data_IF_815539450630
#
_entry.id   IF_815539450630
#
_cell.length_a   1.000
_cell.length_b   1.000
_cell.length_c   1.000
_cell.angle_alpha   90.00
_cell.angle_beta   90.00
_cell.angle_gamma   90.00
#
_symmetry.space_group_name_H-M   'P 1'
#
loop_
_entity.id
_entity.type
_entity.pdbx_description
1 polymer ?
#
# COMPACT_ATOMS: atom_id res chain seq x y z
N UNK A 1 15.61 34.78 -61.21
CA UNK A 1 17.11 34.48 -60.76
C UNK A 1 17.03 34.54 -59.18
N UNK A 2 16.34 33.62 -58.32
CA UNK A 2 16.03 33.55 -57.17
C UNK A 2 14.98 32.86 -56.41
N UNK A 3 14.63 31.65 -56.38
CA UNK A 3 13.80 30.77 -55.74
C UNK A 3 14.31 29.23 -55.64
N UNK A 4 15.89 29.10 -55.25
CA UNK A 4 15.73 27.31 -55.09
C UNK A 4 16.53 27.53 -53.73
N UNK A 5 16.42 27.77 -51.99
CA UNK A 5 17.03 27.50 -50.88
C UNK A 5 16.45 27.59 -49.78
N UNK A 6 15.33 26.67 -49.98
CA UNK A 6 15.10 26.84 -48.44
C UNK A 6 14.23 25.28 -48.26
N UNK A 7 14.33 24.47 -48.82
CA UNK A 7 13.48 22.89 -48.63
C UNK A 7 14.62 21.63 -48.27
N UNK A 8 15.96 22.15 -47.91
CA UNK A 8 16.44 21.16 -47.49
C UNK A 8 17.22 21.12 -45.87
N UNK A 9 16.57 22.07 -44.65
CA UNK A 9 17.17 22.14 -43.79
C UNK A 9 16.04 20.87 -42.74
N UNK A 10 15.06 21.13 -43.20
CA UNK A 10 13.70 20.23 -42.21
C UNK A 10 13.89 18.76 -42.85
N UNK A 11 14.31 18.49 -43.34
CA UNK A 11 14.16 16.95 -43.18
C UNK A 11 15.31 15.94 -42.50
N UNK A 12 16.11 16.84 -42.26
CA UNK A 12 17.76 15.91 -41.10
C UNK A 12 17.23 16.28 -39.78
N UNK A 13 15.78 17.14 -39.71
CA UNK A 13 15.88 17.12 -37.80
C UNK A 13 14.90 16.29 -37.43
N UNK A 14 13.98 15.64 -38.71
CA UNK A 14 12.89 14.35 -38.21
C UNK A 14 13.62 12.84 -38.20
N UNK A 15 14.84 12.88 -39.23
CA UNK A 15 15.18 11.48 -39.09
C UNK A 15 16.37 11.04 -37.49
N UNK A 16 16.60 12.05 -37.18
CA UNK A 16 17.54 12.08 -35.83
C UNK A 16 16.87 11.50 -34.16
N UNK A 17 15.24 12.24 -34.83
CA UNK A 17 14.61 11.52 -33.71
C UNK A 17 14.24 10.79 -33.58
N UNK A 18 13.76 9.87 -34.92
CA UNK A 18 13.33 8.86 -34.83
C UNK A 18 14.53 7.52 -34.91
N UNK A 19 15.82 8.02 -34.85
CA UNK A 19 16.40 7.06 -34.25
C UNK A 19 17.13 6.67 -32.80
N UNK A 20 16.82 7.43 -32.27
CA UNK A 20 16.50 7.51 -30.36
C UNK A 20 15.72 7.01 -29.73
N UNK A 21 14.50 6.44 -30.81
CA UNK A 21 13.53 6.28 -30.39
C UNK A 21 13.77 4.37 -30.25
N UNK A 22 14.57 4.11 -31.56
CA UNK A 22 14.31 2.71 -31.54
C UNK A 22 15.62 1.38 -30.61
N UNK A 23 15.92 2.79 -29.98
CA UNK A 23 17.75 1.91 -29.33
C UNK A 23 16.62 1.65 -27.73
N UNK A 24 15.91 2.51 -27.36
CA UNK A 24 15.00 1.02 -26.36
C UNK A 24 14.20 0.26 -26.84
N UNK A 25 13.57 -0.31 -27.47
CA UNK A 25 13.12 -1.31 -27.69
C UNK A 25 13.59 -3.07 -28.27
N UNK A 26 15.43 -3.26 -28.01
CA UNK A 26 15.62 -4.35 -28.53
C UNK A 26 16.51 -4.70 -27.13
N UNK A 27 15.78 -5.38 -26.45
CA UNK A 27 16.56 -6.85 -25.96
C UNK A 27 17.75 -6.80 -25.44
N UNK A 28 17.54 -5.55 -23.97
CA UNK A 28 19.37 -5.97 -23.16
C UNK A 28 18.96 -7.20 -22.30
N UNK A 29 19.26 -8.63 -23.10
CA UNK A 29 19.68 -9.34 -22.24
C UNK A 29 20.57 -8.84 -21.37
N UNK A 30 20.24 -8.96 -20.16
CA UNK A 30 20.82 -8.92 -19.00
C UNK A 30 21.42 -10.22 -18.40
N UNK A 31 22.60 -11.08 -19.79
CA UNK A 31 22.48 -12.27 -18.95
C UNK A 31 23.58 -12.40 -17.81
N UNK A 32 22.63 -13.55 -17.42
CA UNK A 32 23.05 -14.04 -16.28
C UNK A 32 22.15 -13.42 -14.89
N UNK A 33 20.91 -13.18 -14.99
CA UNK A 33 20.38 -12.93 -13.84
C UNK A 33 18.57 -13.34 -14.44
N UNK A 34 17.94 -14.12 -13.28
CA UNK A 34 16.88 -13.95 -13.35
C UNK A 34 16.03 -13.92 -11.83
N UNK A 35 14.66 -13.85 -11.83
CA UNK A 35 13.53 -13.12 -10.98
C UNK A 35 12.66 -14.43 -10.31
N UNK A 36 12.56 -15.64 -9.59
CA UNK A 36 11.86 -16.42 -9.45
C UNK A 36 10.93 -15.55 -8.22
N UNK A 37 9.50 -16.04 -8.25
CA UNK A 37 8.29 -15.63 -7.13
C UNK A 37 8.59 -16.49 -5.97
N UNK A 38 8.83 -16.54 -4.46
CA UNK A 38 8.66 -16.81 -3.34
C UNK A 38 7.35 -17.82 -3.63
N UNK A 39 7.77 -18.83 -3.20
CA UNK A 39 6.73 -20.17 -3.10
C UNK A 39 5.35 -19.46 -2.36
N UNK A 40 4.28 -20.48 -3.14
CA UNK A 40 2.95 -20.17 -2.62
C UNK A 40 2.11 -20.69 -2.22
N UNK A 41 1.50 -21.55 -1.38
CA UNK A 41 0.07 -22.42 -1.83
C UNK A 41 -0.90 -22.16 -3.00
N UNK A 42 -0.61 -24.00 -3.63
CA UNK A 42 -1.02 -23.07 -4.88
C UNK A 42 -2.52 -22.95 -5.33
N UNK A 43 -3.43 -23.15 -3.76
CA UNK A 43 -5.29 -23.20 -3.89
C UNK A 43 -5.57 -21.51 -2.95
N UNK A 44 -4.37 -21.01 -2.63
CA UNK A 44 -4.97 -19.75 -1.53
C UNK A 44 -4.31 -18.34 -2.47
N UNK A 45 -4.98 -17.42 -1.85
CA UNK A 45 -4.62 -16.18 -1.88
C UNK A 45 -5.21 -15.13 -0.60
N UNK A 46 -4.56 -15.27 0.22
CA UNK A 46 -4.64 -14.60 1.35
C UNK A 46 -4.88 -13.03 2.31
N UNK A 47 -3.81 -12.45 1.08
CA UNK A 47 -3.60 -11.23 1.23
C UNK A 47 -4.24 -10.54 -0.48
N UNK A 48 -4.75 -9.41 -0.55
CA UNK A 48 -4.93 -8.52 -1.36
C UNK A 48 -3.67 -8.99 -3.06
N UNK A 49 -2.85 -8.61 -2.27
CA UNK A 49 -1.33 -8.50 -3.00
C UNK A 49 -1.20 -9.74 -3.80
N UNK A 50 -1.21 -11.04 -2.91
CA UNK A 50 -0.79 -12.18 -2.78
C UNK A 50 0.37 -12.14 -1.78
N UNK A 51 0.94 -13.41 -1.51
CA UNK A 51 1.88 -13.79 -0.10
C UNK A 51 3.40 -12.62 -0.27
N UNK A 52 3.55 -12.02 -1.19
CA UNK A 52 4.47 -11.29 -1.72
C UNK A 52 4.29 -9.57 -2.08
N UNK A 53 3.18 -9.62 -2.46
CA UNK A 53 3.01 -8.27 -2.78
C UNK A 53 3.31 -8.56 -4.40
N UNK A 54 3.34 -9.64 -5.23
CA UNK A 54 3.36 -9.58 -6.49
C UNK A 54 2.47 -9.83 -7.40
N UNK A 55 1.07 -10.16 -7.12
CA UNK A 55 -0.18 -10.96 -7.81
C UNK A 55 0.05 -11.61 -8.61
N UNK A 56 1.53 -12.69 -8.32
CA UNK A 56 1.53 -14.14 -9.07
C UNK A 56 0.67 -15.07 -8.19
N UNK A 57 -0.06 -16.18 -9.16
CA UNK A 57 -0.39 -17.03 -8.83
C UNK A 57 0.43 -18.50 -9.94
N UNK A 58 0.44 -19.19 -8.79
CA UNK A 58 1.15 -20.89 -9.42
C UNK A 58 -0.01 -21.45 -10.34
N UNK A 59 -0.98 -21.22 -10.11
CA UNK A 59 -2.66 -22.00 -11.01
C UNK A 59 -1.78 -21.64 -12.32
N UNK A 60 -1.90 -23.20 -13.35
CA UNK A 60 -1.91 -23.09 -14.52
C UNK A 60 -3.56 -23.44 -15.65
N UNK A 61 -4.00 -23.79 -14.51
CA UNK A 61 -5.78 -24.01 -15.42
C UNK A 61 -5.91 -22.84 -16.28
N UNK A 62 -6.15 -21.63 -16.61
CA UNK A 62 -5.93 -20.55 -17.44
C UNK A 62 -4.49 -20.63 -18.02
N UNK A 63 -4.52 -20.40 -19.09
CA UNK A 63 -4.10 -20.14 -20.07
C UNK A 63 -4.19 -19.20 -21.46
N UNK A 64 -3.11 -18.91 -21.99
CA UNK A 64 -3.19 -17.99 -23.42
C UNK A 64 -4.15 -18.72 -24.48
N UNK A 65 -4.20 -19.56 -24.32
CA UNK A 65 -4.72 -20.67 -25.63
C UNK A 65 -6.18 -20.60 -25.22
N UNK A 66 -7.28 -20.87 -23.37
CA UNK A 66 -8.24 -20.80 -23.17
C UNK A 66 -8.52 -19.76 -22.35
N UNK A 67 -8.10 -18.65 -22.31
CA UNK A 67 -8.58 -17.41 -21.80
C UNK A 67 -9.39 -16.73 -22.62
N UNK A 68 -9.56 -16.67 -23.36
CA UNK A 68 -10.82 -16.59 -24.01
C UNK A 68 -12.34 -17.32 -24.47
N UNK A 69 -11.95 -18.01 -23.53
CA UNK A 69 -12.97 -19.15 -23.63
C UNK A 69 -14.01 -19.21 -22.32
N UNK A 70 -13.17 -18.38 -21.30
CA UNK A 70 -14.18 -17.64 -19.85
C UNK A 70 -14.95 -16.88 -20.23
N UNK A 71 -16.10 -17.50 -19.56
CA UNK A 71 -17.35 -16.90 -19.23
C UNK A 71 -18.07 -16.83 -17.60
N UNK A 72 -18.58 -15.50 -17.79
CA UNK A 72 -19.37 -15.18 -16.22
C UNK A 72 -19.73 -16.13 -15.51
N UNK A 73 -19.33 -16.98 -14.71
CA UNK A 73 -19.98 -17.76 -13.44
C UNK A 73 -21.21 -17.53 -12.99
N UNK A 74 -21.07 -16.30 -11.83
CA UNK A 74 -21.86 -15.76 -11.46
C UNK A 74 -21.65 -13.86 -10.96
N UNK A 75 -22.53 -13.08 -10.55
CA UNK A 75 -22.81 -12.20 -10.05
C UNK A 75 -22.92 -11.74 -8.97
N UNK A 76 -22.30 -11.66 -7.92
CA UNK A 76 -22.34 -10.60 -6.80
C UNK A 76 -22.99 -9.39 -6.82
N UNK A 77 -24.10 -8.65 -6.28
CA UNK A 77 -23.99 -7.53 -6.45
C UNK A 77 -24.33 -6.74 -4.86
N UNK A 78 -22.90 -6.44 -4.23
CA UNK A 78 -22.66 -5.88 -2.94
C UNK A 78 -23.89 -4.36 -2.29
N UNK A 79 -24.32 -3.68 -3.62
CA UNK A 79 -25.25 -2.81 -3.29
C UNK A 79 -24.31 -1.97 -2.85
N UNK A 80 -23.16 -1.12 -2.83
CA UNK A 80 -22.23 -0.51 -2.15
C UNK A 80 -21.70 0.03 -3.17
N UNK A 81 -22.71 1.36 -3.71
CA UNK A 81 -22.30 2.46 -4.69
C UNK A 81 -22.67 3.49 -4.21
N UNK A 82 -22.25 4.58 -4.23
CA UNK A 82 -22.56 6.06 -4.52
C UNK A 82 -21.87 6.78 -5.70
N UNK A 83 -22.86 7.50 -5.87
CA UNK A 83 -22.20 8.57 -7.53
C UNK A 83 -21.83 9.39 -6.79
N UNK A 84 -21.61 10.40 -5.96
CA UNK A 84 -20.94 11.44 -5.43
C UNK A 84 -22.25 12.40 -5.32
N UNK A 85 -23.34 12.45 -5.42
CA UNK A 85 -24.43 13.74 -4.87
C UNK A 85 -24.10 14.59 -3.97
N UNK A 86 -24.45 16.32 -4.69
CA UNK A 86 -23.98 17.24 -3.74
C UNK A 86 -24.21 16.65 -2.06
N UNK A 87 -22.85 16.90 -1.50
CA UNK A 87 -22.28 16.49 -0.13
C UNK A 87 -22.13 14.83 0.05
N UNK A 88 -22.16 13.95 -0.97
CA UNK A 88 -21.95 12.44 -0.65
C UNK A 88 -20.68 12.53 -1.71
N UNK A 89 -19.20 11.81 -0.89
CA UNK A 89 -18.01 11.32 -1.78
C UNK A 89 -18.76 10.07 -2.55
N UNK A 90 -18.36 10.09 -3.76
CA UNK A 90 -18.11 8.73 -4.60
C UNK A 90 -17.29 7.42 -4.03
N UNK A 91 -18.14 6.64 -4.48
CA UNK A 91 -17.39 4.96 -3.82
C UNK A 91 -16.27 4.75 -5.22
N UNK A 92 -15.62 4.02 -4.93
CA UNK A 92 -14.92 3.18 -5.80
C UNK A 92 -14.31 1.87 -5.37
N UNK A 93 -14.23 1.13 -6.13
CA UNK A 93 -14.22 -0.57 -5.83
C UNK A 93 -12.75 -0.75 -5.93
N UNK A 94 -12.01 -0.80 -5.24
CA UNK A 94 -10.77 -1.02 -5.28
C UNK A 94 -9.97 -2.32 -4.36
N UNK A 95 -11.35 -3.23 -4.04
CA UNK A 95 -10.74 -4.32 -2.58
C UNK A 95 -10.39 -5.41 -4.16
N UNK A 96 -9.38 -6.71 -4.22
CA UNK A 96 -8.91 -7.45 -4.11
C UNK A 96 -9.84 -8.60 -3.38
N UNK A 97 -10.22 -9.69 -3.70
CA UNK A 97 -10.84 -10.73 -2.84
C UNK A 97 -9.69 -11.36 -2.83
N UNK A 98 -9.88 -12.07 -1.68
CA UNK A 98 -8.83 -13.22 -0.59
C UNK A 98 -9.52 -14.40 -0.38
N UNK A 99 -9.00 -15.63 -0.99
CA UNK A 99 -9.35 -16.89 -0.93
C UNK A 99 -8.77 -17.67 -0.08
N UNK A 100 -9.26 -18.41 0.73
CA UNK A 100 -8.81 -18.92 1.91
C UNK A 100 -9.50 -19.53 2.35
N UNK A 101 -9.22 -21.28 2.57
CA UNK A 101 -9.80 -22.45 2.90
C UNK A 101 -11.39 -22.95 2.18
N UNK A 102 -11.47 -22.31 0.83
CA UNK A 102 -12.28 -22.22 0.13
C UNK A 102 -13.75 -21.56 0.10
N UNK A 103 -13.51 -20.35 0.91
CA UNK A 103 -13.98 -19.26 1.26
C UNK A 103 -13.07 -18.07 0.52
N UNK A 104 -13.96 -17.17 -0.13
CA UNK A 104 -14.25 -15.88 -1.20
C UNK A 104 -14.32 -14.58 -0.39
N UNK A 105 -13.86 -14.34 0.31
CA UNK A 105 -13.89 -12.83 1.13
C UNK A 105 -13.56 -11.60 0.32
N UNK A 106 -14.22 -10.79 0.90
CA UNK A 106 -14.46 -9.65 -0.07
C UNK A 106 -14.80 -8.64 0.80
N UNK A 107 -14.04 -7.08 0.37
CA UNK A 107 -14.37 -5.79 1.33
C UNK A 107 -15.22 -5.07 0.58
N UNK A 108 -16.14 -4.04 0.31
CA UNK A 108 -17.15 -3.59 -0.21
C UNK A 108 -16.45 -1.90 0.43
N UNK A 109 -16.65 -0.82 -0.56
CA UNK A 109 -16.12 0.43 -0.67
C UNK A 109 -16.66 1.53 0.83
N UNK A 110 -17.95 0.34 1.15
CA UNK A 110 -18.35 0.96 2.88
C UNK A 110 -17.90 0.55 3.77
N UNK A 111 -16.74 -0.49 3.92
CA UNK A 111 -16.30 -1.49 4.38
C UNK A 111 -16.65 -2.23 5.30
N UNK A 112 -17.72 -2.87 4.49
CA UNK A 112 -18.61 -4.18 4.79
C UNK A 112 -17.73 -5.22 4.05
N UNK A 113 -17.50 -6.23 5.50
CA UNK A 113 -16.68 -7.67 4.62
C UNK A 113 -17.90 -8.85 4.85
N UNK A 114 -17.53 -9.57 3.50
CA UNK A 114 -18.58 -10.50 3.12
C UNK A 114 -17.50 -12.14 2.66
N UNK A 115 -18.10 -12.82 2.96
CA UNK A 115 -17.50 -14.07 2.86
C UNK A 115 -19.00 -15.14 1.69
N UNK A 116 -18.64 -15.33 0.54
CA UNK A 116 -19.10 -15.63 -0.62
C UNK A 116 -18.47 -17.27 -0.89
N UNK A 117 -19.34 -18.25 -1.40
CA UNK A 117 -19.36 -19.30 -1.91
C UNK A 117 -18.31 -18.97 -2.91
N UNK A 118 -17.19 -19.98 -3.62
CA UNK A 118 -16.73 -19.18 -4.75
C UNK A 118 -16.95 -20.34 -5.77
N UNK A 119 -18.22 -20.75 -5.71
CA UNK A 119 -18.12 -21.68 -6.91
C UNK A 119 -19.89 -21.26 -7.33
N UNK A 120 -20.48 -20.57 -6.32
CA UNK A 120 -22.10 -20.03 -6.63
C UNK A 120 -22.02 -18.44 -6.43
N UNK A 121 -21.02 -17.75 -5.90
CA UNK A 121 -21.29 -16.14 -5.70
C UNK A 121 -22.49 -16.62 -4.53
N UNK A 122 -22.89 -17.46 -3.81
CA UNK A 122 -24.21 -17.13 -2.50
C UNK A 122 -23.32 -16.42 -1.27
N UNK A 123 -23.83 -15.60 -0.70
CA UNK A 123 -23.29 -15.01 0.49
C UNK A 123 -23.56 -16.14 1.90
N UNK A 124 -22.32 -16.48 2.24
CA UNK A 124 -22.37 -17.34 3.23
C UNK A 124 -22.31 -16.44 5.08
N UNK A 125 -21.84 -15.42 4.83
CA UNK A 125 -22.02 -13.91 5.73
C UNK A 125 -21.35 -12.92 5.86
N UNK A 126 -21.99 -12.16 6.19
CA UNK A 126 -21.63 -10.41 6.33
C UNK A 126 -21.80 -9.88 7.29
N UNK A 127 -20.86 -9.00 7.40
CA UNK A 127 -20.58 -7.94 8.41
C UNK A 127 -20.68 -6.59 7.83
N UNK A 128 -21.37 -5.77 8.69
CA UNK A 128 -21.31 -4.22 8.69
C UNK A 128 -20.63 -3.42 9.76
N UNK A 129 -19.82 -2.85 9.53
CA UNK A 129 -19.40 -2.22 10.72
C UNK A 129 -20.01 -1.10 11.52
N UNK A 130 -21.37 -0.71 10.15
CA UNK A 130 -22.25 0.80 10.51
C UNK A 130 -21.09 2.21 10.53
N UNK A 131 -20.73 1.95 9.29
CA UNK A 131 -20.18 3.44 9.15
C UNK A 131 -21.20 4.51 9.15
N UNK A 132 -20.60 5.62 10.13
CA UNK A 132 -21.35 6.61 9.40
C UNK A 132 -20.80 7.51 8.23
N UNK A 133 -21.71 7.69 7.45
CA UNK A 133 -21.30 8.38 6.30
C UNK A 133 -22.25 9.48 6.04
N UNK A 134 -22.93 10.25 6.96
CA UNK A 134 -23.23 11.70 7.18
C UNK A 134 -22.55 12.91 7.30
N UNK A 135 -21.31 12.66 7.68
CA UNK A 135 -20.59 13.74 8.14
C UNK A 135 -19.17 13.79 7.17
N UNK A 136 -19.20 14.66 6.40
CA UNK A 136 -17.94 14.92 5.47
C UNK A 136 -16.72 14.14 5.21
N UNK A 137 -17.22 12.85 4.71
CA UNK A 137 -16.40 11.86 4.05
C UNK A 137 -15.53 12.96 3.03
N UNK A 138 -14.22 13.26 2.92
CA UNK A 138 -13.81 14.03 2.26
C UNK A 138 -12.78 13.23 0.97
N UNK A 139 -12.92 12.69 -0.30
CA UNK A 139 -12.79 12.07 -1.04
C UNK A 139 -13.03 10.68 -1.22
N UNK A 140 -12.74 9.82 -2.42
CA UNK A 140 -14.08 8.90 -2.33
C UNK A 140 -13.61 7.61 -1.70
N UNK A 141 -14.88 7.17 -1.10
CA UNK A 141 -14.69 6.00 -0.15
C UNK A 141 -14.57 5.31 -1.14
N UNK A 142 -13.31 4.11 -0.56
CA UNK A 142 -12.42 3.34 -1.35
C UNK A 142 -11.88 2.30 0.22
N UNK A 143 -12.07 1.13 -0.59
CA UNK A 143 -10.77 0.43 0.49
C UNK A 143 -10.66 -0.81 -0.58
N UNK A 144 -8.92 -1.26 -0.55
CA UNK A 144 -8.22 -1.98 -0.63
C UNK A 144 -8.10 -3.35 -0.59
N UNK A 145 -8.98 -3.76 0.22
CA UNK A 145 -8.73 -5.35 0.74
C UNK A 145 -9.00 -5.63 2.33
N UNK A 146 -8.72 -6.65 3.15
CA UNK A 146 -8.15 -7.12 4.06
C UNK A 146 -7.34 -8.03 4.18
N UNK A 147 -6.95 -8.78 5.49
CA UNK A 147 -6.25 -9.82 5.50
C UNK A 147 -6.64 -11.19 6.38
N UNK A 148 -6.52 -12.14 6.26
CA UNK A 148 -7.29 -13.59 6.51
C UNK A 148 -5.76 -13.94 7.50
N UNK A 149 -5.72 -14.13 9.08
CA UNK A 149 -4.89 -14.85 9.74
C UNK A 149 -5.01 -16.35 10.21
N UNK A 150 -4.28 -17.00 10.33
CA UNK A 150 -4.98 -18.51 11.33
C UNK A 150 -3.67 -18.63 11.63
N UNK A 151 -4.48 -19.00 13.16
CA UNK A 151 -3.49 -19.08 14.62
C UNK A 151 -3.69 -20.83 14.51
N UNK A 152 -1.89 -20.88 14.00
CA UNK A 152 -1.34 -22.17 14.63
C UNK A 152 -1.36 -22.65 15.65
N UNK A 153 -1.86 -22.08 16.67
CA UNK A 153 -1.79 -22.46 18.04
C UNK A 153 -3.37 -23.13 18.39
N UNK A 154 -4.18 -22.93 17.84
CA UNK A 154 -5.74 -22.72 17.87
C UNK A 154 -6.13 -24.22 17.86
N UNK A 155 -7.10 -25.13 17.81
CA UNK A 155 -7.79 -26.15 17.06
C UNK A 155 -8.26 -25.93 15.59
N UNK A 156 -8.63 -26.61 14.52
CA UNK A 156 -8.55 -25.92 13.50
C UNK A 156 -10.71 -25.93 13.38
N UNK A 157 -11.29 -24.91 13.20
CA UNK A 157 -12.88 -24.85 12.96
C UNK A 157 -13.21 -24.09 14.50
N UNK A 158 -12.48 -23.97 15.41
CA UNK A 158 -12.85 -22.92 16.85
C UNK A 158 -13.01 -21.54 16.46
N UNK A 159 -14.01 -21.54 17.43
CA UNK A 159 -13.97 -19.59 16.90
C UNK A 159 -13.03 -18.69 16.94
N UNK A 160 -12.60 -18.33 16.33
CA UNK A 160 -11.64 -17.61 15.82
C UNK A 160 -9.87 -18.14 15.72
N UNK A 161 -10.02 -19.42 15.67
CA UNK A 161 -8.61 -19.92 15.40
C UNK A 161 -8.33 -19.24 13.63
N UNK A 162 -9.19 -18.80 12.77
CA UNK A 162 -9.12 -18.01 11.91
C UNK A 162 -9.94 -16.23 11.88
N UNK A 163 -9.17 -15.45 11.72
CA UNK A 163 -9.47 -14.17 11.83
C UNK A 163 -9.38 -13.35 10.46
N UNK A 164 -10.39 -12.43 9.98
CA UNK A 164 -10.56 -11.26 8.70
C UNK A 164 -9.86 -10.91 9.85
N UNK A 165 -9.16 -9.47 9.39
CA UNK A 165 -8.69 -8.25 10.10
C UNK A 165 -9.09 -7.18 8.96
N UNK A 166 -10.35 -6.19 9.29
CA UNK A 166 -10.53 -5.49 8.65
C UNK A 166 -10.14 -3.83 9.20
N UNK A 167 -9.38 -3.51 8.69
CA UNK A 167 -9.29 -2.07 8.82
C UNK A 167 -10.01 -0.79 8.30
N UNK A 168 -10.38 -0.27 8.64
CA UNK A 168 -11.87 0.25 8.07
C UNK A 168 -11.92 1.86 8.23
N UNK A 169 -12.99 2.48 7.38
CA UNK A 169 -12.52 3.90 6.44
C UNK A 169 -13.13 4.82 8.25
N UNK A 170 -13.89 4.67 8.92
CA UNK A 170 -13.61 5.55 10.34
C UNK A 170 -12.69 5.04 11.16
N UNK A 171 -11.36 4.38 10.72
CA UNK A 171 -10.35 4.30 11.70
C UNK A 171 -10.78 3.06 12.75
N UNK A 172 -11.45 2.19 12.70
CA UNK A 172 -11.59 0.93 13.03
C UNK A 172 -10.88 -0.15 12.86
N UNK A 173 -10.25 -0.84 13.85
CA UNK A 173 -9.59 -2.21 13.05
C UNK A 173 -10.50 -3.45 13.94
N UNK A 174 -11.03 -4.26 13.11
CA UNK A 174 -11.71 -5.45 13.54
C UNK A 174 -11.02 -6.57 13.09
N UNK A 175 -11.41 -7.40 14.36
CA UNK A 175 -10.87 -8.90 14.33
C UNK A 175 -12.31 -9.85 14.26
N UNK A 176 -12.88 -10.52 12.87
CA UNK A 176 -13.97 -11.33 12.65
C UNK A 176 -13.00 -12.55 12.67
N UNK A 177 -14.28 -13.50 13.01
CA UNK A 177 -13.98 -14.95 12.47
C UNK A 177 -14.27 -14.98 11.11
N UNK A 178 -13.49 -16.24 10.47
CA UNK A 178 -13.41 -15.89 9.27
C UNK A 178 -14.40 -16.98 8.80
N UNK A 179 -15.21 -18.11 9.81
CA UNK A 179 -16.09 -19.03 9.29
C UNK A 179 -17.90 -18.23 9.60
N UNK A 180 -17.90 -17.23 10.20
CA UNK A 180 -19.01 -16.79 10.80
C UNK A 180 -18.92 -14.92 10.85
N UNK A 181 -17.69 -14.43 10.56
CA UNK A 181 -17.82 -13.16 10.55
C UNK A 181 -18.42 -12.27 11.52
N UNK A 182 -18.33 -13.07 13.00
CA UNK A 182 -18.22 -12.73 14.29
C UNK A 182 -17.53 -11.96 14.86
N UNK A 183 -17.44 -10.84 15.41
CA UNK A 183 -16.57 -10.31 16.37
C UNK A 183 -15.15 -11.41 17.19
N UNK A 184 -14.52 -11.53 17.11
CA UNK A 184 -13.31 -12.10 17.89
C UNK A 184 -13.26 -11.40 19.52
N UNK A 185 -14.45 -11.67 20.31
CA UNK A 185 -14.63 -10.63 21.66
C UNK A 185 -12.86 -10.89 22.38
N UNK A 186 -12.04 -11.60 22.16
CA UNK A 186 -10.70 -11.34 22.75
C UNK A 186 -9.68 -10.57 22.28
N UNK A 187 -10.44 -9.89 21.51
CA UNK A 187 -9.50 -9.03 20.35
C UNK A 187 -10.03 -6.95 20.65
N UNK A 188 -8.98 -6.43 21.42
CA UNK A 188 -9.49 -5.25 22.19
C UNK A 188 -10.83 -5.26 22.50
N UNK A 189 -11.51 -4.20 22.52
CA UNK A 189 -13.02 -3.96 22.75
C UNK A 189 -13.77 -4.91 22.23
N UNK A 190 -14.71 -6.14 22.34
CA UNK A 190 -15.09 -6.90 21.87
C UNK A 190 -15.06 -7.26 20.70
N UNK A 191 -13.95 -7.22 19.90
CA UNK A 191 -13.42 -7.86 18.45
C UNK A 191 -13.13 -6.40 17.80
N UNK A 192 -12.93 -5.24 18.12
CA UNK A 192 -12.02 -4.16 17.19
C UNK A 192 -11.93 -3.19 18.12
N UNK A 193 -10.66 -2.08 18.06
CA UNK A 193 -9.80 -1.18 18.39
C UNK A 193 -10.36 -0.19 17.45
N UNK A 194 -10.14 1.20 18.23
CA UNK A 194 -10.03 2.69 17.99
C UNK A 194 -8.54 2.95 17.59
N UNK A 195 -8.76 2.99 16.23
CA UNK A 195 -7.70 3.65 15.44
C UNK A 195 -7.55 5.11 15.49
N UNK A 196 -8.07 5.82 15.72
CA UNK A 196 -7.85 7.65 15.50
C UNK A 196 -8.27 7.82 16.85
N UNK A 197 -7.99 7.00 17.93
CA UNK A 197 -8.26 7.54 19.23
C UNK A 197 -6.75 8.64 19.92
N UNK A 198 -5.67 8.34 19.72
CA UNK A 198 -4.31 8.91 19.75
C UNK A 198 -3.91 9.82 18.87
N UNK A 199 -4.37 9.94 17.02
CA UNK A 199 -3.76 10.67 16.24
C UNK A 199 -4.08 11.24 15.91
N UNK A 200 -5.64 12.38 15.61
CA UNK A 200 -6.08 13.50 15.76
C UNK A 200 -5.34 14.49 16.56
N UNK A 201 -4.52 15.41 16.11
CA UNK A 201 -3.66 16.30 16.34
C UNK A 201 -4.40 17.27 16.58
N UNK A 202 -5.68 17.67 16.17
CA UNK A 202 -6.47 19.31 15.83
C UNK A 202 -7.75 18.46 16.10
N UNK A 203 -8.64 19.07 17.42
CA UNK A 203 -9.83 18.62 17.93
C UNK A 203 -10.93 19.16 16.49
N UNK A 204 -11.53 18.15 16.43
CA UNK A 204 -12.72 18.33 15.20
C UNK A 204 -12.23 17.44 13.68
N UNK A 205 -10.77 17.05 13.71
CA UNK A 205 -10.06 16.84 12.34
C UNK A 205 -10.20 15.54 12.93
N UNK A 206 -10.82 14.42 13.49
CA UNK A 206 -10.49 13.01 13.65
C UNK A 206 -10.94 12.45 11.95
N UNK A 207 -12.57 12.81 11.55
CA UNK A 207 -12.32 12.14 10.06
C UNK A 207 -11.13 12.29 9.22
N UNK A 208 -10.27 12.97 9.75
CA UNK A 208 -9.15 13.12 7.89
C UNK A 208 -8.13 12.08 8.05
N UNK A 209 -8.16 11.09 9.39
CA UNK A 209 -7.00 9.85 9.52
C UNK A 209 -8.33 8.91 9.51
N UNK A 210 -7.85 7.74 8.74
CA UNK A 210 -8.66 6.63 8.02
C UNK A 210 -7.07 5.45 7.42
N UNK A 211 -8.35 3.99 7.40
CA UNK A 211 -7.62 3.09 6.76
C UNK A 211 -8.46 2.86 5.45
N UNK A 212 -7.14 2.48 4.06
CA UNK A 212 -8.10 1.99 2.87
C UNK A 212 -6.88 0.90 2.46
N UNK A 213 -5.71 0.89 3.34
CA UNK A 213 -4.79 -0.57 2.99
C UNK A 213 -5.63 -1.47 3.65
N UNK A 214 -5.06 -3.39 3.35
CA UNK A 214 -5.60 -3.73 3.64
C UNK A 214 -4.28 -3.95 5.03
N UNK A 215 -4.22 -4.08 6.50
CA UNK A 215 -3.85 -5.27 7.11
C UNK A 215 -2.21 -5.59 6.91
N UNK A 216 -0.91 -5.31 7.07
CA UNK A 216 -0.36 -6.74 6.67
C UNK A 216 -0.28 -7.30 7.87
N UNK A 217 0.42 -8.70 8.27
CA UNK A 217 0.24 -9.90 9.20
C UNK A 217 1.29 -10.08 9.43
N UNK A 218 2.33 -10.05 10.15
CA UNK A 218 3.41 -11.03 9.91
C UNK A 218 3.24 -11.53 11.61
N UNK A 219 3.74 -12.70 11.48
CA UNK A 219 3.05 -14.24 12.53
C UNK A 219 1.97 -13.66 13.27
N UNK A 220 2.60 -12.75 14.76
CA UNK A 220 0.96 -12.95 15.34
C UNK A 220 1.01 -11.31 15.57
N UNK A 221 1.58 -10.64 14.91
CA UNK A 221 1.37 -9.38 14.64
C UNK A 221 0.75 -8.75 13.48
N UNK A 222 -0.18 -7.89 13.81
CA UNK A 222 -0.83 -7.45 12.35
C UNK A 222 -0.79 -5.77 12.38
N UNK A 223 -0.50 -5.36 11.25
CA UNK A 223 0.28 -3.70 11.14
C UNK A 223 -0.40 -3.07 9.91
N UNK A 224 -0.70 -2.14 10.82
CA UNK A 224 -1.73 -0.59 9.94
C UNK A 224 -0.72 0.48 9.79
N UNK A 225 -1.16 0.83 8.60
CA UNK A 225 -1.12 2.06 8.11
C UNK A 225 -2.04 3.39 7.75
N UNK A 226 -2.01 4.64 7.47
CA UNK A 226 -3.42 5.08 7.45
C UNK A 226 -3.40 5.52 5.88
N UNK A 227 -4.47 6.49 5.70
CA UNK A 227 -4.41 7.08 4.34
C UNK A 227 -5.16 8.86 5.34
N UNK A 228 -4.27 10.12 4.77
CA UNK A 228 -4.73 11.11 5.54
C UNK A 228 -4.90 12.11 4.64
N UNK A 229 -5.51 12.91 4.67
CA UNK A 229 -6.27 13.82 3.65
C UNK A 229 -4.78 15.21 4.26
N UNK A 230 -3.75 14.90 3.16
CA UNK A 230 -2.44 15.56 3.22
C UNK A 230 -2.46 16.86 2.80
N UNK A 231 -3.09 17.10 1.60
CA UNK A 231 -2.77 18.27 0.49
C UNK A 231 -3.72 19.50 1.55
N UNK A 232 -4.45 19.83 2.39
CA UNK A 232 -4.91 20.78 3.32
C UNK A 232 -4.07 21.28 4.12
N UNK A 233 -3.73 20.82 5.36
CA UNK A 233 -3.72 21.70 6.48
C UNK A 233 -1.87 21.14 6.80
N UNK A 234 -1.32 21.90 7.22
CA UNK A 234 -0.07 21.72 7.97
C UNK A 234 0.32 21.17 8.71
N UNK A 235 -0.76 20.73 9.67
CA UNK A 235 -1.07 20.23 10.65
C UNK A 235 -2.22 19.24 10.65
N UNK A 236 -1.90 18.23 9.53
CA UNK A 236 -2.71 17.10 9.40
C UNK A 236 -1.95 15.75 10.58
N UNK A 237 -3.03 14.71 10.40
CA UNK A 237 -2.58 13.69 11.51
C UNK A 237 -1.44 13.31 11.25
N UNK A 238 -1.27 12.39 12.28
CA UNK A 238 0.03 11.65 12.25
C UNK A 238 0.27 10.60 11.68
N UNK A 239 1.26 10.26 10.48
CA UNK A 239 1.16 8.89 9.79
C UNK A 239 1.61 7.79 10.15
N UNK A 240 1.57 7.58 11.38
CA UNK A 240 2.10 7.04 12.55
C UNK A 240 1.60 5.00 11.86
N UNK A 241 2.63 4.24 11.92
CA UNK A 241 2.40 3.22 11.44
C UNK A 241 2.16 2.39 13.17
N UNK A 242 1.47 1.18 12.96
CA UNK A 242 1.08 0.43 14.25
C UNK A 242 1.56 -0.93 14.29
N UNK A 243 1.82 -1.72 14.99
CA UNK A 243 1.54 -2.95 15.11
C UNK A 243 0.84 -3.48 16.50
N UNK A 244 0.32 -4.40 16.13
CA UNK A 244 -0.64 -4.91 17.32
C UNK A 244 -0.57 -6.51 17.07
N UNK A 245 -0.75 -7.17 18.36
CA UNK A 245 -0.96 -8.53 18.46
C UNK A 245 -2.02 -8.83 18.25
N UNK A 246 -2.23 -10.34 17.12
CA UNK A 246 -3.09 -10.49 16.64
C UNK A 246 -4.35 -11.23 17.22
N UNK A 247 -4.08 -11.40 18.78
CA UNK A 247 -5.08 -12.12 19.21
C UNK A 247 -6.19 -10.99 20.07
N UNK A 248 -5.04 -10.41 20.76
CA UNK A 248 -5.95 -9.79 22.05
C UNK A 248 -5.32 -8.34 21.29
N UNK A 249 -4.98 -7.70 20.68
CA UNK A 249 -5.36 -6.25 19.96
C UNK A 249 -4.43 -5.41 21.10
N UNK A 250 -3.81 -6.05 21.80
CA UNK A 250 -2.79 -5.21 22.19
C UNK A 250 -1.81 -4.60 21.54
N UNK A 251 -1.11 -3.36 21.80
CA UNK A 251 -0.54 -2.57 20.77
C UNK A 251 0.74 -2.90 21.42
N UNK A 252 2.15 -3.26 20.69
CA UNK A 252 3.06 -3.80 20.46
C UNK A 252 4.10 -2.49 20.30
N UNK A 253 3.76 -2.09 19.13
CA UNK A 253 4.69 -0.91 18.67
C UNK A 253 4.13 0.16 18.10
N UNK A 254 4.45 1.17 18.19
CA UNK A 254 4.11 2.95 16.71
C UNK A 254 5.40 2.92 16.72
N UNK A 255 5.42 3.16 15.52
CA UNK A 255 6.48 3.98 14.77
C UNK A 255 5.99 5.23 13.57
N UNK A 256 6.18 6.17 14.00
CA UNK A 256 6.27 7.70 13.78
C UNK A 256 7.09 8.24 12.73
N UNK A 257 6.94 8.48 11.24
CA UNK A 257 7.55 8.70 10.29
C UNK A 257 7.94 9.58 10.54
N UNK A 258 7.52 11.11 10.77
CA UNK A 258 8.18 12.28 11.07
C UNK A 258 8.24 12.55 12.18
N UNK A 259 8.79 11.30 12.99
CA UNK A 259 8.80 12.14 14.67
C UNK A 259 10.11 13.46 14.50
N UNK A 260 10.13 14.13 15.47
CA UNK A 260 11.68 14.90 15.64
C UNK A 260 11.80 16.06 14.36
N UNK A 261 10.80 15.78 13.53
CA UNK A 261 11.41 17.08 12.28
C UNK A 261 10.90 18.60 12.36
N UNK A 262 12.14 19.64 11.52
CA UNK A 262 11.44 20.90 12.04
C UNK A 262 10.16 21.60 10.87
N UNK A 263 9.63 22.14 12.24
CA UNK A 263 8.20 22.81 11.48
C UNK A 263 8.09 23.83 11.76
N UNK A 264 7.59 24.56 10.99
CA UNK A 264 7.73 26.15 10.93
C UNK A 264 6.91 26.25 10.25
N UNK A 265 5.45 26.58 10.80
CA UNK A 265 4.38 26.96 10.17
C UNK A 265 3.99 28.37 10.78
N UNK A 266 3.42 29.15 9.82
CA UNK A 266 3.10 30.68 9.96
C UNK A 266 1.47 30.81 10.71
N UNK A 267 0.64 29.76 10.62
CA UNK A 267 -0.23 29.71 11.23
C UNK A 267 0.00 29.59 13.05
N UNK A 268 1.22 29.44 13.37
CA UNK A 268 1.84 29.36 15.12
C UNK A 268 1.43 28.04 15.27
N UNK A 269 1.09 27.18 14.84
CA UNK A 269 0.91 25.69 15.69
C UNK A 269 2.60 25.30 16.03
N UNK A 270 2.65 24.70 17.06
CA UNK A 270 4.19 24.14 17.13
C UNK A 270 4.13 22.79 16.93
N UNK A 271 3.14 21.80 16.33
CA UNK A 271 2.96 20.57 16.30
C UNK A 271 3.86 20.32 15.00
N UNK A 272 4.45 19.15 14.96
CA UNK A 272 5.53 18.45 13.39
C UNK A 272 4.23 18.78 12.18
N UNK A 273 4.75 18.70 11.39
CA UNK A 273 4.21 18.08 9.80
C UNK A 273 3.56 16.56 10.24
N UNK A 274 2.15 17.20 9.85
CA UNK A 274 1.27 15.40 9.36
C UNK A 274 1.81 14.57 8.20
N UNK A 275 0.92 13.67 7.97
CA UNK A 275 1.10 12.48 6.96
C UNK A 275 2.35 11.72 6.99
N UNK A 276 3.11 11.87 5.88
CA UNK A 276 4.64 10.75 6.05
C UNK A 276 3.84 9.31 5.83
N UNK A 277 2.37 9.09 6.04
CA UNK A 277 1.55 8.00 6.04
C UNK A 277 1.99 6.89 5.41
N UNK A 278 1.64 5.32 5.17
CA UNK A 278 1.47 4.72 4.39
C UNK A 278 -0.19 3.71 4.10
N UNK A 279 -0.53 4.71 3.37
CA UNK A 279 -1.87 4.27 2.36
C UNK A 279 -1.91 3.08 1.55
N UNK A 280 -0.66 2.96 0.74
CA UNK A 280 -0.33 2.17 0.04
C UNK A 280 -0.77 0.43 0.88
N UNK A 281 -0.36 -0.48 0.58
CA UNK A 281 -0.63 -1.91 1.07
C UNK A 281 0.69 -1.83 1.64
N UNK A 282 1.42 -2.69 2.70
CA UNK A 282 2.50 -2.76 3.53
C UNK A 282 2.96 -4.19 3.19
N UNK A 283 4.02 -4.67 3.03
CA UNK A 283 4.39 -6.09 2.25
C UNK A 283 5.30 -6.44 3.94
N UNK A 284 4.86 -7.90 4.17
CA UNK A 284 5.46 -8.68 5.07
C UNK A 284 6.09 -9.76 5.08
N UNK A 285 7.45 -9.86 4.99
CA UNK A 285 8.60 -10.74 5.23
C UNK A 285 8.60 -11.79 6.72
N UNK A 286 7.94 -12.40 6.63
CA UNK A 286 7.78 -13.39 7.71
C UNK A 286 9.02 -14.03 8.57
N UNK A 287 9.82 -14.73 7.10
CA UNK A 287 11.13 -15.15 7.47
C UNK A 287 11.86 -14.48 8.15
N UNK A 288 12.17 -13.09 7.66
CA UNK A 288 13.27 -12.33 8.06
C UNK A 288 12.85 -11.27 8.97
N UNK A 289 11.83 -11.43 10.05
CA UNK A 289 10.89 -10.13 10.83
C UNK A 289 10.97 -8.89 10.35
N UNK A 290 10.39 -8.96 8.71
CA UNK A 290 10.58 -7.56 8.52
C UNK A 290 9.21 -6.86 7.22
N UNK A 291 8.72 -5.66 7.87
CA UNK A 291 8.18 -5.13 7.06
C UNK A 291 8.39 -4.39 6.72
N UNK A 292 7.80 -3.60 5.20
CA UNK A 292 8.25 -3.11 4.54
C UNK A 292 6.99 -1.98 4.15
N UNK A 293 7.64 -0.78 4.46
CA UNK A 293 6.48 0.52 4.74
C UNK A 293 6.90 1.19 3.47
N UNK A 294 5.96 1.33 2.18
CA UNK A 294 6.20 2.64 1.26
C UNK A 294 5.41 3.53 2.15
N UNK A 295 6.22 4.92 2.59
CA UNK A 295 5.69 6.03 3.00
C UNK A 295 4.84 7.40 2.19
N UNK A 296 3.95 8.50 1.89
CA UNK A 296 3.53 9.31 0.93
C UNK A 296 4.65 10.33 1.71
N UNK A 297 3.71 10.99 0.76
CA UNK A 297 4.37 12.84 1.29
C UNK A 297 3.80 13.65 2.33
N UNK A 298 4.70 14.28 3.36
CA UNK A 298 4.18 15.15 4.78
C UNK A 298 3.27 16.29 4.18
N UNK A 299 3.03 16.59 5.25
CA UNK A 299 2.03 17.96 4.98
C UNK A 299 2.21 19.16 5.22
N UNK A 300 1.90 19.98 4.23
CA UNK A 300 0.60 19.66 2.79
C UNK A 300 1.76 19.10 1.95
N UNK A 301 1.52 18.58 1.01
CA UNK A 301 2.29 17.61 -0.16
C UNK A 301 2.70 18.58 -1.27
N UNK A 302 2.02 19.42 -1.43
CA UNK A 302 2.77 20.86 -2.25
C UNK A 302 3.59 21.74 -2.07
N UNK A 303 3.70 22.04 -0.50
CA UNK A 303 4.06 23.57 -0.34
C UNK A 303 5.08 22.95 1.17
N UNK A 304 6.36 23.04 0.54
CA UNK A 304 6.97 22.91 1.79
C UNK A 304 7.55 23.77 2.60
N UNK A 305 7.39 25.23 2.44
CA UNK A 305 7.65 26.25 3.13
C UNK A 305 8.14 25.75 5.03
N UNK A 306 6.66 25.41 5.45
CA UNK A 306 6.69 24.92 6.75
C UNK A 306 7.37 23.52 7.54
N UNK A 307 8.02 22.91 6.34
CA UNK A 307 8.83 21.83 6.64
C UNK A 307 10.24 21.64 6.21
N UNK A 308 10.69 22.78 6.57
CA UNK A 308 11.88 22.47 5.73
C UNK A 308 13.13 20.90 5.89
N UNK A 309 13.95 20.98 5.18
CA UNK A 309 15.22 19.59 5.55
C UNK A 309 13.84 18.83 3.81
N UNK A 310 15.33 17.70 4.34
CA UNK A 310 14.07 16.23 3.14
C UNK A 310 13.20 15.84 3.72
N UNK A 311 12.72 16.33 5.04
CA UNK A 311 11.27 15.39 5.60
C UNK A 311 11.40 13.77 5.58
N UNK A 312 12.83 13.58 6.33
CA UNK A 312 12.83 12.00 6.64
C UNK A 312 11.80 11.37 7.71
N UNK A 313 11.09 10.36 7.66
CA UNK A 313 11.01 9.59 6.10
C UNK A 313 9.56 9.25 5.30
N UNK A 314 9.14 10.57 4.82
CA UNK A 314 8.46 10.93 3.79
C UNK A 314 8.88 10.03 2.54
N UNK A 315 8.29 9.38 1.61
CA UNK A 315 8.37 9.57 0.37
C UNK A 315 9.40 7.93 0.55
N UNK A 316 9.35 7.38 1.21
CA UNK A 316 10.96 6.40 1.47
C UNK A 316 10.00 5.27 1.29
N UNK A 317 11.11 3.81 1.27
CA UNK A 317 10.67 2.45 1.24
C UNK A 317 11.05 2.51 2.73
N UNK A 318 10.55 2.48 3.99
CA UNK A 318 11.13 1.80 5.22
C UNK A 318 10.99 0.22 5.82
N UNK A 319 11.88 -0.37 5.82
CA UNK A 319 12.12 -1.35 6.38
C UNK A 319 11.98 -1.95 8.21
N UNK A 320 11.19 -1.80 8.44
CA UNK A 320 10.79 -2.19 10.38
C UNK A 320 11.18 -3.73 10.62
N UNK A 321 11.63 -3.27 11.38
CA UNK A 321 11.38 -5.07 12.42
C UNK A 321 10.07 -5.19 12.51
N UNK A 322 9.63 -6.07 11.87
CA UNK A 322 7.77 -6.65 12.72
C UNK A 322 7.11 -6.82 14.07
N UNK A 323 8.36 -7.34 14.53
CA UNK A 323 7.91 -7.73 15.90
C UNK A 323 8.27 -6.10 17.05
N UNK A 324 9.32 -5.23 16.33
CA UNK A 324 9.50 -4.34 17.38
C UNK A 324 9.41 -3.02 16.90
N UNK A 325 8.84 -2.66 15.46
CA UNK A 325 8.46 -1.31 14.82
C UNK A 325 9.81 -0.50 14.43
N UNK A 326 11.03 -1.48 14.91
CA UNK A 326 12.26 -0.47 14.97
C UNK A 326 13.00 -0.57 13.56
N UNK A 327 13.44 0.55 13.05
CA UNK A 327 13.87 0.63 11.61
C UNK A 327 15.49 0.17 11.28
N UNK A 328 15.33 -0.95 10.59
CA UNK A 328 16.50 -1.63 10.33
C UNK A 328 16.77 -0.85 8.91
N UNK A 329 16.15 -0.39 8.02
CA UNK A 329 17.09 0.19 6.88
C UNK A 329 15.99 0.82 6.10
N UNK A 330 16.17 2.04 5.22
CA UNK A 330 15.10 2.96 4.31
C UNK A 330 16.28 3.31 3.39
N UNK A 331 15.09 4.13 2.24
CA UNK A 331 15.53 4.77 0.84
C UNK A 331 14.51 5.68 1.23
N UNK A 332 15.11 6.53 0.83
CA UNK A 332 14.27 7.99 0.45
C UNK A 332 14.50 8.30 -0.89
N UNK A 333 13.03 8.15 -1.83
CA UNK A 333 12.98 8.55 -2.88
C UNK A 333 13.09 9.97 -3.61
N UNK A 334 12.40 10.55 -2.93
CA UNK A 334 12.15 12.06 -3.00
C UNK A 334 12.18 12.70 -2.04
N UNK A 335 13.46 13.46 -1.93
CA UNK A 335 13.78 14.34 -1.12
C UNK A 335 13.15 15.84 -0.54
N UNK A 336 12.32 16.31 0.27
CA UNK A 336 11.52 17.49 0.48
C UNK A 336 10.55 17.79 -0.80
N UNK A 337 9.91 16.51 -1.18
CA UNK A 337 8.41 16.38 -2.11
C UNK A 337 7.57 17.57 -2.05
N UNK A 338 7.42 17.55 -2.88
CA UNK A 338 6.27 19.43 -3.36
C UNK A 338 5.31 18.35 -4.71
N UNK A 339 5.33 17.43 -5.19
CA UNK A 339 4.72 16.95 -6.39
C UNK A 339 3.91 15.83 -5.78
N UNK A 340 3.51 15.36 -4.81
CA UNK A 340 3.33 14.24 -4.30
C UNK A 340 3.02 13.11 -4.70
N UNK A 341 4.69 12.64 -4.63
CA UNK A 341 5.38 11.56 -5.33
C UNK A 341 5.61 10.97 -4.02
N UNK A 342 3.98 10.38 -3.63
CA UNK A 342 3.81 9.11 -3.04
C UNK A 342 4.69 7.93 -3.46
N UNK A 343 4.81 6.74 -2.66
CA UNK A 343 5.06 5.18 -3.28
C UNK A 343 3.76 4.74 -3.02
N UNK A 344 3.34 4.86 -4.07
CA UNK A 344 1.60 4.34 -4.40
C UNK A 344 1.66 2.51 -3.99
N UNK A 345 2.20 1.53 -4.32
CA UNK A 345 2.11 0.57 -4.73
C UNK A 345 3.02 -0.16 -3.43
N UNK A 346 2.53 -1.56 -3.27
CA UNK A 346 3.23 -2.37 -2.29
C UNK A 346 4.17 -2.67 -2.77
N UNK A 347 5.29 -2.99 -1.80
CA UNK A 347 6.59 -3.50 -1.84
C UNK A 347 6.74 -5.08 -3.08
N UNK A 348 7.24 -5.01 -3.71
CA UNK A 348 7.33 -6.65 -4.03
C UNK A 348 8.48 -7.34 -3.65
N UNK A 349 8.21 -8.51 -3.16
CA UNK A 349 9.34 -9.82 -2.45
C UNK A 349 9.46 -10.78 -3.48
N UNK A 350 11.00 -10.89 -3.90
CA UNK A 350 11.40 -11.74 -5.08
C UNK A 350 13.05 -12.55 -4.70
N UNK A 351 13.05 -13.47 -5.37
CA UNK A 351 14.58 -13.84 -5.46
C UNK A 351 15.30 -13.22 -6.44
N UNK A 352 16.30 -12.73 -6.78
CA UNK A 352 17.12 -12.35 -7.89
C UNK A 352 18.17 -13.44 -7.48
N UNK A 353 18.07 -13.77 -8.96
CA UNK A 353 19.64 -14.68 -9.23
C UNK A 353 20.42 -13.88 -10.15
N UNK A 354 21.61 -13.94 -9.95
CA UNK A 354 22.51 -13.20 -10.46
C UNK A 354 24.09 -13.86 -9.81
N UNK A 355 24.99 -13.99 -11.46
CA UNK A 355 26.18 -14.47 -11.63
C UNK A 355 26.06 -16.47 -10.31
N UNK A 356 25.02 -16.33 -10.43
CA UNK A 356 25.14 -17.84 -9.57
C UNK A 356 25.07 -17.84 -8.40
N UNK A 357 24.76 -16.62 -7.83
CA UNK A 357 23.89 -16.18 -6.12
C UNK A 357 22.38 -15.91 -6.56
N UNK A 358 22.20 -16.41 -5.25
CA UNK A 358 20.60 -16.12 -4.93
C UNK A 358 21.15 -14.78 -4.19
N UNK A 359 19.99 -13.98 -4.71
CA UNK A 359 20.11 -12.26 -3.77
C UNK A 359 18.90 -12.18 -3.19
N UNK A 360 18.35 -12.00 -2.04
CA UNK A 360 16.70 -11.65 -1.70
C UNK A 360 16.79 -10.33 -1.89
N UNK A 361 15.76 -10.05 -2.61
CA UNK A 361 15.01 -8.39 -3.46
C UNK A 361 14.13 -8.29 -3.11
N UNK A 362 13.65 -7.02 -2.65
CA UNK A 362 12.56 -6.04 -2.84
C UNK A 362 12.30 -5.17 -3.56
N UNK A 363 11.27 -4.93 -5.07
CA UNK A 363 11.63 -3.79 -5.29
C UNK A 363 9.98 -2.83 -5.06
N UNK A 364 10.55 -1.53 -5.43
CA UNK A 364 9.45 -0.61 -5.27
C UNK A 364 9.13 0.35 -6.13
N UNK A 365 8.23 0.19 -6.71
CA UNK A 365 7.74 1.54 -8.28
C UNK A 365 7.47 2.62 -7.44
N UNK A 366 7.32 3.34 -8.45
CA UNK A 366 7.14 4.84 -7.76
C UNK A 366 6.24 5.55 -9.06
N UNK A 367 5.56 6.92 -8.36
CA UNK A 367 4.78 7.57 -9.21
C UNK A 367 5.97 8.74 -10.44
N UNK A 368 7.27 8.45 -10.08
CA UNK A 368 8.08 9.10 -11.14
C UNK A 368 8.38 7.92 -12.65
N UNK A 369 7.84 6.80 -12.00
CA UNK A 369 7.80 5.76 -13.44
C UNK A 369 9.23 5.26 -12.94
N UNK A 370 10.05 5.33 -12.08
CA UNK A 370 11.19 4.46 -11.39
C UNK A 370 10.66 3.20 -10.49
N UNK A 371 11.47 2.20 -10.91
CA UNK A 371 11.81 1.11 -9.85
C UNK A 371 13.03 1.16 -9.44
N UNK A 372 13.04 1.00 -7.79
CA UNK A 372 14.10 0.75 -7.25
C UNK A 372 14.10 -1.27 -6.41
N UNK A 373 14.94 -1.75 -6.90
CA UNK A 373 15.80 -2.74 -6.60
C UNK A 373 16.84 -2.65 -5.13
N UNK A 374 16.10 -3.40 -4.37
CA UNK A 374 16.89 -3.90 -2.73
C UNK A 374 17.26 -4.96 -2.22
N UNK A 375 18.27 -5.04 -2.20
CA UNK A 375 18.29 -6.24 -1.02
C UNK A 375 17.58 -6.36 0.33
N UNK A 376 16.82 -6.96 0.22
CA UNK A 376 15.72 -7.07 0.90
C UNK A 376 15.81 -6.80 2.57
N UNK A 377 17.16 -7.34 3.03
CA UNK A 377 17.28 -7.13 4.54
C UNK A 377 18.34 -6.30 4.52
N UNK A 378 19.25 -5.52 4.26
CA UNK A 378 20.27 -4.40 4.48
C UNK A 378 20.12 -3.10 3.69
N UNK A 379 18.91 -3.37 2.93
CA UNK A 379 18.49 -1.90 2.01
C UNK A 379 19.82 -1.21 0.88
N UNK A 380 20.64 -2.08 0.57
CA UNK A 380 21.50 -2.29 -0.65
C UNK A 380 20.99 -2.33 -2.05
N UNK A 381 21.10 -0.86 -2.80
CA UNK A 381 20.61 -1.15 -3.83
C UNK A 381 21.59 -1.87 -4.93
N UNK A 382 20.51 -2.89 -5.40
CA UNK A 382 21.25 -3.97 -6.72
C UNK A 382 21.71 -3.18 -7.98
N UNK A 383 20.42 -2.19 -8.23
CA UNK A 383 20.79 -1.54 -9.44
C UNK A 383 21.17 -0.13 -9.58
N UNK A 384 21.93 0.38 -10.40
CA UNK A 384 21.73 1.24 -10.21
C UNK A 384 20.90 2.41 -10.34
N UNK A 385 20.56 4.01 -9.45
CA UNK A 385 19.70 4.87 -10.37
C UNK A 385 20.21 5.62 -11.33
N UNK A 386 19.78 5.99 -12.35
CA UNK A 386 20.24 7.03 -12.99
C UNK A 386 20.31 8.24 -12.87
N UNK A 387 21.83 8.80 -12.89
CA UNK A 387 22.10 10.34 -12.44
C UNK A 387 20.98 11.16 -12.79
N UNK A 388 20.10 11.38 -13.75
CA UNK A 388 19.33 12.01 -13.94
C UNK A 388 18.26 12.22 -12.89
N UNK A 389 17.52 11.37 -12.44
CA UNK A 389 16.67 11.09 -11.30
C UNK A 389 16.60 11.72 -9.90
N UNK A 390 18.14 11.73 -9.63
CA UNK A 390 18.70 11.88 -8.18
C UNK A 390 19.45 13.69 -8.77
N UNK A 391 19.49 14.05 -9.62
CA UNK A 391 20.21 15.44 -9.21
C UNK A 391 18.74 16.63 -10.03
N UNK A 392 17.82 15.82 -10.50
CA UNK A 392 16.91 16.74 -10.35
C UNK A 392 16.00 17.37 -8.92
N UNK A 393 16.34 16.60 -8.58
CA UNK A 393 16.07 17.13 -7.17
C UNK A 393 17.06 18.06 -5.65
N UNK A 394 18.48 18.17 -6.31
CA UNK A 394 18.94 19.03 -5.47
C UNK A 394 18.95 20.07 -5.63
N UNK A 395 18.43 20.79 -6.80
CA UNK A 395 18.12 22.18 -7.28
C UNK A 395 16.97 22.80 -6.66
N UNK A 396 16.10 22.10 -5.96
CA UNK A 396 14.67 22.77 -5.39
C UNK A 396 15.13 22.95 -3.64
N UNK A 397 16.45 22.31 -3.17
CA UNK A 397 16.87 23.45 -1.67
C UNK A 397 17.47 24.17 -2.00
N UNK A 398 17.37 25.05 -2.76
CA UNK A 398 18.18 26.41 -3.11
C UNK A 398 16.70 28.18 -3.17
N UNK A 399 15.54 27.41 -3.15
CA UNK A 399 14.58 28.73 -2.77
C UNK A 399 14.35 28.79 -1.09
#
# INVERSE_FOLDING_TARGET
MKKTRRLFASVLLAAGFVTSVAWFSRDAEYPGWRSDPLSQPAHEWPTPDGFTGNHHSVLGDITPDNVRHLEVAWVHRTGDVTQGREGEASSAFQSTPVMVDGILHVVTPFSRALALDPESGEELWSFDPHIDRSDSIQGKVTMRGHSVWTDSLAIPGEQCAQRVFLATFDSRLFSLDALSGQPCEGFGNKGWLDLGADVARIEGRRGQYKQTAPPAILRDVVVVGSSIFDNRFADASSGVVRGFNVRTGALLWSWEPLLGMPHNPENGTQLPPGAGNAWATLTADEENDLVFVPTGSPSPDHYGVWRPGDNLYANSLVALRGTTGEVVWHYQMVHHDLWDYDLPSPPLLFTLHRDGVEIPAVVQSTKMGYLFFFHRITGELLFPVPVGAASLWTMVTLI
#
